data_IF_978534179456
#
_entry.id   IF_978534179456
#
_cell.length_a   1.000
_cell.length_b   1.000
_cell.length_c   1.000
_cell.angle_alpha   90.00
_cell.angle_beta   90.00
_cell.angle_gamma   90.00
#
_symmetry.space_group_name_H-M   'P 1'
#
loop_
_entity.id
_entity.type
_entity.pdbx_description
1 polymer ?
#
# COMPACT_ATOMS: atom_id res chain seq x y z
N UNK A 1 48.32 0.07 43.01
CA UNK A 1 49.45 0.96 42.21
C UNK A 1 48.54 2.46 42.66
N UNK A 2 49.50 3.69 43.06
CA UNK A 2 49.26 4.83 43.32
C UNK A 2 48.67 5.89 42.73
N UNK A 3 47.42 6.19 41.96
CA UNK A 3 47.17 7.05 40.80
C UNK A 3 47.64 8.54 41.68
N UNK A 4 47.84 9.09 39.93
CA UNK A 4 48.32 10.33 40.64
C UNK A 4 47.14 11.24 40.18
N UNK A 5 46.44 11.32 41.62
CA UNK A 5 45.50 12.81 41.80
C UNK A 5 45.17 13.68 40.87
N UNK A 6 46.57 14.51 40.81
CA UNK A 6 46.82 15.58 39.72
C UNK A 6 45.92 15.37 38.61
N UNK A 7 46.33 14.57 37.70
CA UNK A 7 45.79 14.08 36.15
C UNK A 7 44.20 13.49 35.90
N UNK A 8 43.59 13.02 36.93
CA UNK A 8 42.26 12.80 36.94
C UNK A 8 41.32 13.47 37.48
N UNK A 9 39.99 13.55 37.44
CA UNK A 9 38.59 14.45 37.78
C UNK A 9 38.20 12.94 38.97
N UNK A 10 37.47 13.50 39.80
CA UNK A 10 36.84 12.93 40.76
C UNK A 10 35.73 11.62 39.90
N UNK A 11 35.56 11.89 38.88
CA UNK A 11 34.66 10.37 38.06
C UNK A 11 35.18 9.67 37.77
N UNK A 12 36.46 9.39 37.25
CA UNK A 12 37.33 8.91 36.91
C UNK A 12 38.34 7.79 37.77
N UNK A 13 38.74 8.32 38.72
CA UNK A 13 39.00 7.87 40.08
C UNK A 13 38.24 7.10 40.99
N UNK A 14 36.89 7.37 40.72
CA UNK A 14 36.02 6.34 41.31
C UNK A 14 35.76 5.69 40.41
N UNK A 15 35.65 5.52 39.16
CA UNK A 15 35.36 4.63 38.51
C UNK A 15 36.40 3.37 38.33
N UNK A 16 37.25 4.00 38.94
CA UNK A 16 38.82 2.91 38.54
C UNK A 16 38.96 2.18 39.88
N UNK A 17 38.32 2.66 41.14
CA UNK A 17 38.27 2.37 42.41
C UNK A 17 37.34 1.09 42.29
N UNK A 18 38.10 -0.04 43.66
CA UNK A 18 37.55 -1.37 42.97
C UNK A 18 36.40 -1.40 43.90
N UNK A 19 35.96 -0.78 44.84
CA UNK A 19 34.82 -0.77 45.12
C UNK A 19 33.58 -0.08 44.39
N UNK A 20 33.88 0.49 43.11
CA UNK A 20 32.93 0.84 41.71
C UNK A 20 33.15 -0.39 40.82
N UNK A 21 34.17 -1.23 41.26
CA UNK A 21 34.52 -2.22 40.23
C UNK A 21 33.53 -3.39 40.22
N UNK A 22 33.68 -3.68 42.00
CA UNK A 22 32.56 -4.63 42.37
C UNK A 22 31.13 -4.18 42.64
N UNK A 23 31.07 -3.03 42.80
CA UNK A 23 29.26 -3.12 42.65
C UNK A 23 29.20 -2.86 41.37
N UNK A 24 29.37 -2.46 40.45
CA UNK A 24 28.95 -2.78 38.92
C UNK A 24 29.08 -3.85 38.88
N UNK A 25 29.80 -5.05 39.37
CA UNK A 25 29.40 -6.42 38.69
C UNK A 25 28.84 -7.08 39.62
N UNK A 26 27.82 -6.33 40.49
CA UNK A 26 26.92 -6.94 41.80
C UNK A 26 25.82 -7.44 40.71
N UNK A 27 25.19 -8.76 41.20
CA UNK A 27 24.55 -9.17 40.50
C UNK A 27 23.17 -8.66 40.20
N UNK A 28 23.09 -7.53 41.06
CA UNK A 28 21.55 -6.45 41.03
C UNK A 28 21.98 -5.54 40.14
N UNK A 29 23.09 -5.31 40.24
CA UNK A 29 23.45 -4.43 38.87
C UNK A 29 23.27 -4.84 37.17
N UNK A 30 23.96 -6.10 37.67
CA UNK A 30 23.46 -6.98 35.65
C UNK A 30 22.32 -6.88 35.78
N UNK A 31 21.43 -7.64 36.78
CA UNK A 31 20.09 -7.70 36.68
C UNK A 31 18.84 -6.55 35.89
N UNK A 32 19.75 -5.38 36.82
CA UNK A 32 19.25 -3.94 36.46
C UNK A 32 19.23 -3.65 34.77
N UNK A 33 20.73 -3.91 34.45
CA UNK A 33 21.34 -3.82 33.13
C UNK A 33 20.25 -4.50 32.16
N UNK A 34 20.31 -6.02 32.47
CA UNK A 34 19.76 -6.77 31.72
C UNK A 34 18.02 -6.37 31.29
N UNK A 35 17.31 -6.07 32.56
CA UNK A 35 15.71 -5.49 32.69
C UNK A 35 15.73 -3.97 31.49
N UNK A 36 16.84 -3.39 31.61
CA UNK A 36 17.14 -2.18 31.11
C UNK A 36 17.17 -2.47 29.54
N UNK A 37 17.96 -3.67 28.88
CA UNK A 37 18.19 -3.54 27.48
C UNK A 37 17.48 -4.59 26.81
N UNK A 38 16.66 -5.38 27.62
CA UNK A 38 15.03 -5.95 27.20
C UNK A 38 14.06 -4.99 26.84
N UNK A 39 14.09 -3.43 27.82
CA UNK A 39 13.08 -3.00 27.48
C UNK A 39 13.56 -1.93 26.28
N UNK A 40 14.48 -1.69 26.36
CA UNK A 40 15.01 -1.52 25.03
C UNK A 40 15.07 -1.64 23.39
N UNK A 41 15.35 -3.05 23.72
CA UNK A 41 14.71 -3.82 22.84
C UNK A 41 13.43 -3.76 22.12
N UNK A 42 12.82 -4.41 23.40
CA UNK A 42 11.32 -3.90 22.93
C UNK A 42 10.44 -2.69 22.34
N UNK A 43 11.44 -1.45 22.94
CA UNK A 43 10.88 -0.22 21.93
C UNK A 43 11.31 0.16 20.88
N UNK A 44 12.96 -0.59 20.53
CA UNK A 44 13.21 -0.63 19.04
C UNK A 44 12.57 -1.16 18.42
N UNK A 45 11.98 -2.49 18.64
CA UNK A 45 11.31 -3.20 17.43
C UNK A 45 9.85 -2.69 17.21
N UNK A 46 8.98 -2.05 18.53
CA UNK A 46 7.84 -0.90 18.51
C UNK A 46 8.09 0.13 17.39
N UNK A 47 8.88 0.64 17.71
CA UNK A 47 9.88 2.10 16.56
C UNK A 47 9.54 0.87 14.91
N UNK A 48 10.44 0.26 14.90
CA UNK A 48 10.64 -0.64 13.56
C UNK A 48 9.25 -1.03 13.09
N UNK A 49 8.41 -1.32 13.77
CA UNK A 49 7.02 -1.81 13.74
C UNK A 49 5.77 -0.66 13.14
N UNK A 50 5.99 0.51 14.15
CA UNK A 50 5.12 1.69 13.65
C UNK A 50 6.10 2.53 12.06
N UNK A 51 7.47 2.18 12.13
CA UNK A 51 7.54 2.99 10.47
C UNK A 51 7.39 1.93 9.24
N UNK A 52 6.99 0.99 9.61
CA UNK A 52 6.45 -0.18 8.58
C UNK A 52 4.53 0.25 8.38
N UNK A 53 4.15 0.93 9.18
CA UNK A 53 2.80 0.90 9.57
C UNK A 53 2.22 2.25 8.68
N UNK A 54 3.70 3.27 9.39
CA UNK A 54 3.81 4.58 8.52
C UNK A 54 3.75 4.62 7.44
N UNK A 55 4.64 3.54 6.50
CA UNK A 55 5.02 3.79 4.93
C UNK A 55 3.59 2.90 4.21
N UNK A 56 3.28 1.76 4.97
CA UNK A 56 1.84 1.04 4.47
C UNK A 56 1.00 1.74 4.31
N UNK A 57 0.58 2.74 5.44
CA UNK A 57 -0.46 3.65 5.39
C UNK A 57 -0.12 4.91 4.23
N UNK A 58 0.98 5.42 4.21
CA UNK A 58 1.20 6.48 3.32
C UNK A 58 1.24 5.29 1.72
N UNK A 59 1.35 4.57 1.46
CA UNK A 59 0.94 4.30 0.64
C UNK A 59 -0.49 3.71 0.27
N UNK A 60 -1.20 3.06 0.75
CA UNK A 60 -2.70 2.68 0.80
C UNK A 60 -3.54 4.53 0.88
N UNK A 61 -2.76 5.61 1.44
CA UNK A 61 -3.12 6.72 0.93
C UNK A 61 -2.99 7.21 -0.42
N UNK A 62 -2.09 6.69 -0.89
CA UNK A 62 -2.14 7.38 -2.22
C UNK A 62 -2.30 6.05 -2.96
N UNK A 63 -2.56 4.72 -3.17
CA UNK A 63 -3.41 3.81 -4.30
C UNK A 63 -4.65 4.52 -4.38
N UNK A 64 -5.78 5.19 -2.84
CA UNK A 64 -7.20 5.69 -3.21
C UNK A 64 -7.45 6.44 -4.43
N UNK A 65 -6.16 7.14 -4.64
CA UNK A 65 -6.14 8.11 -5.38
C UNK A 65 -6.28 8.08 -6.87
N UNK A 66 -4.91 6.94 -7.33
CA UNK A 66 -4.85 6.56 -8.45
C UNK A 66 -5.87 5.34 -8.71
N UNK A 67 -6.74 4.46 -8.15
CA UNK A 67 -7.55 3.58 -8.49
C UNK A 67 -8.60 4.39 -8.77
N UNK A 68 -9.25 5.35 -7.89
CA UNK A 68 -10.39 6.40 -8.24
C UNK A 68 -10.71 7.08 -10.12
N UNK A 69 -9.17 7.18 -9.98
CA UNK A 69 -8.81 7.36 -11.72
C UNK A 69 -8.77 6.77 -12.56
N UNK A 70 -8.20 5.23 -11.98
CA UNK A 70 -8.58 4.32 -12.95
C UNK A 70 -9.89 3.81 -13.13
N UNK A 71 -10.98 3.90 -12.13
CA UNK A 71 -12.32 2.57 -12.51
C UNK A 71 -12.90 4.29 -12.79
N UNK A 72 -13.14 5.62 -12.75
CA UNK A 72 -13.24 6.43 -13.81
C UNK A 72 -13.07 5.72 -15.42
N UNK A 73 -11.74 6.28 -15.54
CA UNK A 73 -11.73 5.50 -16.91
C UNK A 73 -12.24 4.19 -17.43
N UNK A 74 -12.39 3.54 -16.46
CA UNK A 74 -12.83 2.21 -16.75
C UNK A 74 -14.43 2.26 -17.17
N UNK A 75 -15.56 3.22 -16.30
CA UNK A 75 -17.06 3.43 -16.38
C UNK A 75 -16.76 4.19 -17.61
N UNK A 76 -15.89 4.93 -18.25
CA UNK A 76 -15.90 5.86 -19.12
C UNK A 76 -16.48 4.76 -20.82
N UNK A 77 -15.19 4.05 -20.70
CA UNK A 77 -14.79 3.28 -22.02
C UNK A 77 -16.26 2.35 -21.56
N UNK A 78 -16.77 1.71 -20.92
CA UNK A 78 -18.00 0.89 -20.68
C UNK A 78 -19.04 1.39 -21.14
N UNK A 79 -19.39 2.87 -20.99
CA UNK A 79 -20.41 4.02 -21.58
C UNK A 79 -19.89 4.33 -23.02
N UNK A 80 -18.77 4.67 -23.17
CA UNK A 80 -18.42 4.85 -25.08
C UNK A 80 -19.05 3.37 -25.50
N UNK A 81 -18.11 1.93 -25.25
CA UNK A 81 -19.09 0.60 -25.61
C UNK A 81 -20.32 0.41 -25.83
N UNK A 82 -20.64 1.07 -24.76
CA UNK A 82 -22.26 0.03 -24.64
C UNK A 82 -22.90 1.40 -25.64
N UNK A 83 -22.72 2.62 -25.62
CA UNK A 83 -23.04 3.71 -26.47
C UNK A 83 -23.23 3.31 -28.23
N UNK A 84 -21.90 2.97 -28.17
CA UNK A 84 -21.17 2.32 -29.89
C UNK A 84 -22.75 0.69 -30.13
N UNK A 85 -22.15 0.00 -29.05
CA UNK A 85 -23.53 -1.08 -29.17
C UNK A 85 -24.17 -0.85 -29.64
N UNK A 86 -25.19 0.24 -28.82
CA UNK A 86 -26.48 0.55 -29.08
C UNK A 86 -26.67 1.00 -30.55
N UNK A 87 -25.67 1.57 -30.80
CA UNK A 87 -25.67 2.49 -32.37
C UNK A 87 -25.66 1.11 -33.71
N UNK A 88 -24.90 0.46 -33.16
CA UNK A 88 -24.67 -1.17 -33.86
C UNK A 88 -26.11 -1.84 -34.13
N UNK A 89 -26.76 -1.73 -33.18
CA UNK A 89 -28.25 -2.36 -33.07
C UNK A 89 -29.30 -1.78 -34.03
N UNK A 90 -29.02 -0.17 -33.94
CA UNK A 90 -29.98 0.07 -34.61
C UNK A 90 -29.48 0.44 -36.02
N UNK A 91 -28.71 -0.10 -36.21
CA UNK A 91 -28.51 0.44 -37.84
C UNK A 91 -28.49 -0.86 -38.56
N UNK A 92 -28.90 -2.40 -37.90
CA UNK A 92 -28.74 -3.69 -37.87
C UNK A 92 -30.90 -4.11 -38.49
N UNK A 93 -31.04 -3.28 -37.22
CA UNK A 93 -32.29 -3.14 -37.55
C UNK A 93 -33.18 -2.51 -38.84
N UNK A 94 -32.16 -1.11 -38.80
CA UNK A 94 -32.78 -0.40 -40.21
C UNK A 94 -32.33 -1.58 -41.27
N UNK A 95 -31.29 -2.04 -41.49
CA UNK A 95 -31.03 -2.91 -42.75
C UNK A 95 -31.91 -3.78 -43.24
N UNK A 96 -32.46 -4.63 -41.78
CA UNK A 96 -33.75 -5.93 -41.79
C UNK A 96 -35.09 -5.15 -42.28
N UNK A 97 -34.76 -4.17 -42.23
CA UNK A 97 -35.77 -2.97 -42.93
C UNK A 97 -35.90 -3.18 -44.40
N UNK A 98 -34.50 -2.99 -44.63
CA UNK A 98 -34.33 -3.00 -46.41
C UNK A 98 -35.05 -3.78 -46.87
N UNK A 99 -34.30 -5.00 -45.95
CA UNK A 99 -34.98 -6.32 -46.63
C UNK A 99 -35.58 -7.11 -46.95
N UNK A 100 -36.46 -6.76 -45.62
CA UNK A 100 -38.27 -6.89 -46.04
C UNK A 100 -38.65 -6.23 -47.43
N UNK A 101 -38.45 -4.98 -47.36
CA UNK A 101 -38.98 -4.51 -48.23
C UNK A 101 -38.52 -4.78 -49.53
N UNK A 102 -36.99 -5.39 -49.60
CA UNK A 102 -36.80 -5.80 -51.69
C UNK A 102 -37.39 -7.05 -51.09
N UNK A 103 -37.56 -7.71 -50.67
CA UNK A 103 -38.04 -9.35 -50.80
C UNK A 103 -39.78 -8.85 -50.91
N UNK A 104 -40.74 -8.18 -50.31
CA UNK A 104 -42.11 -7.79 -50.54
C UNK A 104 -42.28 -7.70 -52.07
N UNK A 105 -41.05 -6.33 -52.26
CA UNK A 105 -41.05 -6.25 -54.14
C UNK A 105 -40.68 -7.28 -54.73
N UNK A 106 -39.97 -7.95 -54.51
CA UNK A 106 -39.76 -9.36 -55.30
C UNK A 106 -40.88 -10.17 -55.53
N UNK A 107 -41.34 -10.33 -54.21
CA UNK A 107 -42.66 -11.47 -54.40
C UNK A 107 -43.99 -11.00 -54.99
N UNK A 108 -44.03 -8.94 -54.71
CA UNK A 108 -45.27 -8.59 -55.91
C UNK A 108 -44.70 -8.78 -57.05
N UNK A 109 -43.64 -8.24 -57.67
CA UNK A 109 -43.43 -8.59 -58.89
C UNK A 109 -43.63 -10.11 -59.60
N UNK A 110 -43.31 -11.09 -58.63
CA UNK A 110 -43.28 -12.28 -58.76
C UNK A 110 -44.85 -12.95 -59.28
N UNK A 111 -45.81 -12.27 -58.25
CA UNK A 111 -46.75 -12.39 -58.72
C UNK A 111 -47.95 -12.19 -59.95
N UNK A 112 -46.85 -11.44 -60.38
CA UNK A 112 -47.29 -11.00 -62.15
C UNK A 112 -47.00 -11.83 -63.10
N UNK A 113 -45.82 -12.58 -62.88
CA UNK A 113 -45.36 -13.32 -63.62
C UNK A 113 -46.53 -15.02 -64.02
N UNK A 114 -47.27 -15.49 -63.24
CA UNK A 114 -48.11 -16.64 -62.79
C UNK A 114 -49.78 -16.07 -63.93
#
# INVERSE_FOLDING_TARGET
MKYDIKNYNMKNLVKLSKEYKEYMNSKEILDLQLALDKEFCDVERYIKAIKILSFELKNDLIKPKNQEKETLKIENIEKETLNENVNFKNEIENLDKVFENIKENIDFYNSFDR
#
